data_IF_115527090057
#
_entry.id   IF_115527090057
#
_cell.length_a   1.000
_cell.length_b   1.000
_cell.length_c   1.000
_cell.angle_alpha   90.00
_cell.angle_beta   90.00
_cell.angle_gamma   90.00
#
_symmetry.space_group_name_H-M   'P 1'
#
loop_
_entity.id
_entity.type
_entity.pdbx_description
1 polymer ?
#
# COMPACT_ATOMS: atom_id res chain seq x y z
N UNK A 1 14.25 -9.40 -4.75
CA UNK A 1 12.54 -8.80 -4.53
C UNK A 1 12.16 -9.75 -5.75
N UNK A 2 11.38 -10.55 -5.32
CA UNK A 2 10.17 -11.04 -6.01
C UNK A 2 9.10 -10.09 -6.80
N UNK A 3 8.32 -10.06 -7.97
CA UNK A 3 7.62 -8.95 -8.34
C UNK A 3 6.47 -8.62 -7.77
N UNK A 4 5.96 -10.38 -6.86
CA UNK A 4 4.69 -10.44 -5.85
C UNK A 4 4.81 -9.77 -4.99
N UNK A 5 6.53 -8.78 -4.32
CA UNK A 5 6.06 -8.81 -2.80
C UNK A 5 6.82 -7.52 -2.63
N UNK A 6 6.70 -6.55 -1.66
CA UNK A 6 6.72 -5.59 -1.08
C UNK A 6 7.25 -5.92 0.42
N UNK A 7 8.30 -5.66 1.21
CA UNK A 7 8.95 -4.90 1.96
C UNK A 7 9.20 -3.96 2.16
N UNK A 8 8.35 -3.57 3.62
CA UNK A 8 8.78 -2.04 4.17
C UNK A 8 8.33 -2.40 5.73
N UNK A 9 9.94 -1.47 6.23
CA UNK A 9 10.29 -1.50 7.41
C UNK A 9 10.04 -0.03 8.47
N UNK A 10 9.34 -0.50 9.16
CA UNK A 10 8.57 0.28 10.08
C UNK A 10 9.24 0.69 11.66
N UNK A 11 9.78 1.73 11.73
CA UNK A 11 10.60 2.18 12.84
C UNK A 11 9.77 2.74 14.04
N UNK A 12 9.38 2.02 15.43
CA UNK A 12 8.72 2.62 16.47
C UNK A 12 9.77 3.18 17.40
N UNK A 13 10.65 4.27 16.52
CA UNK A 13 10.85 5.44 17.76
C UNK A 13 10.41 6.02 18.53
N UNK A 14 11.79 6.81 19.70
CA UNK A 14 10.93 8.10 20.29
C UNK A 14 9.70 8.96 19.67
N UNK A 15 10.64 9.77 18.52
CA UNK A 15 9.27 10.36 18.23
C UNK A 15 8.38 9.93 17.85
N UNK A 16 7.81 8.74 17.44
CA UNK A 16 6.58 7.96 17.38
C UNK A 16 5.69 8.09 18.37
N UNK A 17 6.66 8.02 19.80
CA UNK A 17 5.71 7.97 20.72
C UNK A 17 5.49 9.42 21.17
N UNK A 18 5.99 10.01 21.21
CA UNK A 18 6.08 11.62 21.48
C UNK A 18 4.82 12.26 20.72
N UNK A 19 4.91 11.85 19.42
CA UNK A 19 3.47 12.06 18.25
C UNK A 19 2.36 11.17 19.18
N UNK A 20 1.95 10.71 20.13
CA UNK A 20 0.92 9.89 21.02
C UNK A 20 0.65 8.92 20.30
N UNK A 21 1.34 7.86 19.24
CA UNK A 21 1.41 6.29 19.24
C UNK A 21 1.81 5.49 20.48
N UNK A 22 0.85 4.89 20.79
CA UNK A 22 1.05 3.87 21.94
C UNK A 22 1.35 2.85 21.04
N UNK A 23 3.03 2.62 20.80
CA UNK A 23 3.86 1.34 19.97
C UNK A 23 3.88 0.08 21.07
N UNK A 24 3.53 0.11 22.56
CA UNK A 24 3.44 -1.14 22.78
C UNK A 24 1.35 -2.20 22.38
N UNK A 25 0.53 -1.05 22.72
CA UNK A 25 -0.58 -1.12 22.54
C UNK A 25 -0.66 -1.73 20.53
N UNK A 26 0.00 -0.86 20.00
CA UNK A 26 -0.49 -0.82 18.59
C UNK A 26 0.39 -2.39 18.14
N UNK A 27 1.68 -2.83 19.37
CA UNK A 27 2.03 -4.46 18.85
C UNK A 27 1.15 -5.55 19.58
N UNK A 28 0.73 -5.68 20.07
CA UNK A 28 -0.78 -6.11 21.28
C UNK A 28 -1.80 -6.28 20.06
N UNK A 29 -2.00 -5.00 19.47
CA UNK A 29 -2.97 -5.38 18.13
C UNK A 29 -3.04 -5.89 16.59
N UNK A 30 -1.88 -6.25 16.77
CA UNK A 30 -0.62 -5.94 15.54
C UNK A 30 -1.58 -6.83 14.05
N UNK A 31 -2.29 -8.21 15.04
CA UNK A 31 -3.03 -8.88 14.10
C UNK A 31 -4.45 -8.24 13.55
N UNK A 32 -4.80 -7.62 14.35
CA UNK A 32 -6.33 -7.33 14.09
C UNK A 32 -5.94 -5.72 13.11
N UNK A 33 -4.81 -5.24 13.23
CA UNK A 33 -4.17 -4.24 12.56
C UNK A 33 -3.94 -4.88 10.62
N UNK A 34 -3.68 -5.91 11.20
CA UNK A 34 -3.47 -6.52 9.26
C UNK A 34 -5.16 -7.02 9.22
N UNK A 35 -5.48 -7.28 10.04
CA UNK A 35 -6.85 -8.16 9.17
C UNK A 35 -7.90 -6.67 8.97
N UNK A 36 -7.54 -5.55 9.24
CA UNK A 36 -8.44 -4.21 8.46
C UNK A 36 -7.68 -3.36 7.46
N UNK A 37 -6.31 -3.74 7.29
CA UNK A 37 -6.12 -3.40 6.17
C UNK A 37 -6.34 -4.76 5.24
N UNK A 38 -6.31 -5.73 4.82
CA UNK A 38 -6.60 -7.41 4.21
C UNK A 38 -7.75 -6.41 4.64
N UNK A 39 -8.99 -6.69 4.84
CA UNK A 39 -10.22 -6.35 4.80
C UNK A 39 -10.70 -4.92 3.54
N UNK A 40 -9.49 -4.12 4.07
CA UNK A 40 -9.97 -2.79 2.61
C UNK A 40 -9.10 -3.07 2.03
N UNK A 41 -8.15 -4.05 1.78
CA UNK A 41 -7.59 -4.09 -0.02
C UNK A 41 -8.39 -5.14 -0.67
N UNK A 42 -9.09 -6.21 -0.04
CA UNK A 42 -10.07 -6.55 -0.21
C UNK A 42 -11.36 -5.82 -1.21
N UNK A 43 -11.74 -4.69 -0.58
CA UNK A 43 -12.66 -3.98 -0.74
C UNK A 43 -12.42 -2.83 -1.81
N UNK A 44 -11.41 -2.69 -1.92
CA UNK A 44 -10.51 -2.12 -3.11
C UNK A 44 -10.64 -3.00 -4.13
N UNK A 45 -9.83 -4.03 -4.13
CA UNK A 45 -9.81 -5.32 -5.19
C UNK A 45 -11.25 -5.82 -5.95
N UNK A 46 -12.75 -5.78 -4.90
CA UNK A 46 -13.72 -5.51 -5.36
C UNK A 46 -14.02 -4.68 -6.70
N UNK A 47 -13.47 -3.28 -6.68
CA UNK A 47 -13.63 -2.47 -7.63
C UNK A 47 -13.34 -2.17 -8.91
N UNK A 48 -12.25 -3.20 -8.97
CA UNK A 48 -11.65 -3.47 -10.12
C UNK A 48 -11.04 -2.37 -11.05
N UNK A 49 -10.94 -1.11 -10.12
CA UNK A 49 -10.81 0.10 -10.92
C UNK A 49 -9.41 0.31 -11.93
N UNK A 50 -9.95 0.74 -12.52
CA UNK A 50 -8.97 1.55 -13.83
C UNK A 50 -7.82 1.76 -13.30
N UNK A 51 -6.78 1.73 -13.36
CA UNK A 51 -5.50 2.54 -13.44
C UNK A 51 -4.89 3.72 -14.44
N UNK A 52 -5.14 4.68 -14.53
CA UNK A 52 -4.40 5.39 -15.62
C UNK A 52 -3.06 6.25 -15.23
N UNK A 53 -2.40 6.78 -16.32
CA UNK A 53 -1.72 7.68 -16.12
C UNK A 53 -1.75 9.51 -16.60
N UNK A 54 -1.73 10.14 -15.55
CA UNK A 54 -1.56 11.59 -16.09
C UNK A 54 -0.52 12.27 -16.29
N UNK A 55 -0.70 12.87 -17.05
CA UNK A 55 0.86 13.74 -17.69
C UNK A 55 0.74 15.81 -17.71
N UNK A 56 1.66 16.08 -16.71
CA UNK A 56 1.52 17.39 -17.00
C UNK A 56 2.69 17.84 -18.21
N UNK A 57 1.82 17.73 -19.17
CA UNK A 57 2.29 18.43 -20.41
C UNK A 57 2.86 17.11 -21.20
N UNK A 58 3.56 17.54 -22.40
CA UNK A 58 3.88 16.10 -23.76
C UNK A 58 5.25 16.59 -23.94
N UNK A 59 6.35 16.89 -22.66
CA UNK A 59 7.73 16.56 -23.33
C UNK A 59 8.29 15.24 -21.90
N UNK A 60 8.94 14.61 -22.21
CA UNK A 60 9.91 13.64 -21.74
C UNK A 60 10.32 14.00 -20.16
N UNK A 61 9.87 15.07 -20.01
CA UNK A 61 10.47 15.78 -18.62
C UNK A 61 9.81 16.22 -17.57
N UNK A 62 8.45 16.14 -17.95
CA UNK A 62 6.97 16.21 -17.50
C UNK A 62 6.42 15.53 -16.57
N UNK A 63 6.14 16.22 -15.75
CA UNK A 63 5.60 15.17 -14.23
C UNK A 63 4.19 14.22 -14.86
N UNK A 64 4.52 12.96 -14.45
CA UNK A 64 3.45 12.09 -14.44
C UNK A 64 2.94 11.60 -13.54
N UNK A 65 1.70 11.03 -13.27
CA UNK A 65 1.19 10.66 -11.96
C UNK A 65 0.47 9.27 -12.20
N UNK A 66 0.77 8.51 -11.27
CA UNK A 66 -0.41 7.48 -11.72
C UNK A 66 -1.84 7.67 -11.04
N UNK A 67 -2.62 7.45 -11.36
CA UNK A 67 -3.86 7.73 -10.82
C UNK A 67 -4.94 6.36 -10.86
N UNK A 68 -5.74 6.70 -9.87
CA UNK A 68 -6.66 5.18 -9.53
C UNK A 68 -7.50 5.52 -8.28
N UNK A 69 -9.22 5.49 -8.67
CA UNK A 69 -9.68 5.59 -8.13
C UNK A 69 -10.63 4.60 -7.43
N UNK A 70 -10.53 4.64 -5.83
CA UNK A 70 -10.50 4.07 -4.90
C UNK A 70 -11.76 3.86 -4.08
N UNK A 71 -13.04 5.13 -4.48
CA UNK A 71 -13.63 5.08 -4.45
C UNK A 71 -14.39 5.56 -2.79
N UNK A 72 -13.46 6.63 -2.30
CA UNK A 72 -12.85 7.04 -0.98
C UNK A 72 -12.92 8.44 -1.30
N UNK A 73 -13.73 9.00 -2.14
CA UNK A 73 -13.99 10.68 -2.03
C UNK A 73 -12.89 10.97 -3.15
N UNK A 74 -11.70 10.79 -3.43
CA UNK A 74 -10.76 11.31 -4.09
C UNK A 74 -9.85 10.26 -5.22
N UNK A 75 -9.43 10.54 -6.04
CA UNK A 75 -8.77 9.68 -6.62
C UNK A 75 -7.11 9.93 -6.33
N UNK A 76 -6.99 8.76 -6.36
CA UNK A 76 -5.36 8.71 -5.88
C UNK A 76 -4.48 9.19 -6.87
N UNK A 77 -3.69 10.11 -6.48
CA UNK A 77 -2.42 10.27 -7.30
C UNK A 77 -0.98 10.08 -6.87
N UNK A 78 -0.23 9.51 -7.61
CA UNK A 78 1.16 9.07 -7.17
C UNK A 78 1.65 9.70 -7.99
N UNK A 79 3.18 10.70 -7.38
CA UNK A 79 3.95 10.69 -8.86
C UNK A 79 5.22 9.41 -9.10
N UNK A 80 4.40 9.17 -10.10
CA UNK A 80 5.26 7.61 -10.95
C UNK A 80 5.49 8.06 -12.45
N UNK A 81 6.66 7.68 -13.14
CA UNK A 81 7.09 7.39 -14.30
C UNK A 81 7.60 6.25 -14.91
N UNK A 82 7.17 5.08 -13.77
CA UNK A 82 7.28 3.73 -14.22
C UNK A 82 6.07 3.32 -15.32
N UNK A 83 6.19 1.85 -15.93
CA UNK A 83 5.29 0.77 -15.86
C UNK A 83 4.52 0.25 -14.88
N UNK A 84 3.26 0.62 -14.72
CA UNK A 84 2.52 -0.03 -13.31
C UNK A 84 1.54 -0.72 -14.23
N UNK A 85 0.44 -1.63 -13.23
CA UNK A 85 -0.75 -2.49 -13.80
C UNK A 85 -1.68 -1.27 -14.15
N UNK A 86 -2.61 -1.38 -15.12
CA UNK A 86 -3.45 -0.69 -15.30
C UNK A 86 -4.70 -0.85 -15.22
N UNK A 87 -5.10 -2.30 -14.64
CA UNK A 87 -6.67 -1.84 -13.42
C UNK A 87 -6.04 -2.78 -12.17
N UNK A 88 -6.81 -2.81 -11.40
CA UNK A 88 -6.94 -3.55 -9.79
C UNK A 88 -7.31 -4.92 -10.51
N UNK A 89 -8.58 -4.81 -11.13
CA UNK A 89 -8.78 -6.21 -12.04
C UNK A 89 -7.74 -7.04 -12.38
N UNK A 90 -6.26 -6.54 -12.50
CA UNK A 90 -5.12 -7.69 -13.00
C UNK A 90 -4.79 -8.25 -11.96
N UNK A 91 -5.36 -7.78 -10.30
CA UNK A 91 -4.98 -9.25 -9.17
C UNK A 91 -6.22 -9.49 -9.06
N UNK A 92 -5.78 -10.79 -8.32
CA UNK A 92 -6.67 -11.83 -7.76
C UNK A 92 -6.71 -11.50 -6.14
N UNK A 93 -5.46 -11.39 -5.58
CA UNK A 93 -5.49 -11.66 -4.22
C UNK A 93 -4.59 -10.45 -3.83
N UNK A 94 -4.10 -9.39 -2.68
CA UNK A 94 -3.33 -8.60 -2.42
C UNK A 94 -3.50 -8.82 -1.13
N UNK A 95 -2.86 -8.86 -0.29
CA UNK A 95 -2.94 -9.04 1.06
C UNK A 95 -1.54 -8.49 1.78
N UNK A 96 -1.49 -8.32 3.31
CA UNK A 96 -0.32 -7.96 4.20
C UNK A 96 -0.45 -8.99 5.01
N UNK A 97 0.75 -9.23 5.70
CA UNK A 97 1.51 -9.74 7.40
C UNK A 97 2.53 -9.06 7.55
N UNK A 98 2.23 -8.24 9.03
CA UNK A 98 3.14 -7.82 9.75
C UNK A 98 4.64 -9.26 10.19
N UNK A 99 5.50 -9.01 10.27
CA UNK A 99 6.76 -9.35 11.20
C UNK A 99 7.08 -8.35 12.07
N UNK A 100 6.87 -8.86 13.58
CA UNK A 100 7.49 -8.38 14.96
C UNK A 100 9.00 -8.83 14.66
N UNK A 101 9.37 -7.58 14.77
CA UNK A 101 11.21 -7.82 14.84
C UNK A 101 11.73 -7.04 16.50
N UNK A 102 11.40 -6.06 17.24
CA UNK A 102 11.22 -5.96 18.21
C UNK A 102 10.72 -4.68 18.35
N UNK A 103 10.41 -4.46 19.64
CA UNK A 103 9.84 -3.29 20.45
C UNK A 103 10.03 -1.81 19.14
N UNK A 104 11.31 -1.90 18.74
CA UNK A 104 10.81 -0.37 17.92
C UNK A 104 11.41 -1.10 16.51
N UNK A 105 10.62 -1.78 16.23
CA UNK A 105 10.57 -2.63 14.19
C UNK A 105 9.57 -3.49 14.14
N UNK A 106 8.80 -3.12 13.24
CA UNK A 106 7.92 -4.08 12.56
C UNK A 106 8.27 -4.10 11.17
N UNK A 107 8.13 -5.28 10.48
CA UNK A 107 7.98 -5.21 9.06
C UNK A 107 6.89 -5.72 8.00
N UNK A 108 6.39 -4.95 6.91
CA UNK A 108 5.36 -5.38 7.13
C UNK A 108 5.63 -6.12 5.18
N UNK A 109 4.75 -7.32 5.03
CA UNK A 109 5.84 -7.48 3.81
C UNK A 109 3.82 -7.58 3.12
N UNK A 110 3.48 -6.88 1.81
CA UNK A 110 2.80 -6.89 1.12
C UNK A 110 2.84 -8.08 -0.22
N UNK A 111 2.08 -9.02 -0.38
CA UNK A 111 2.07 -9.86 -1.17
C UNK A 111 0.67 -9.72 -2.18
N UNK A 112 0.92 -10.19 -3.82
CA UNK A 112 -0.03 -10.21 -4.33
C UNK A 112 -0.47 -11.42 -5.26
N UNK A 113 -1.10 -11.62 -5.91
CA UNK A 113 -1.06 -12.43 -6.78
C UNK A 113 -1.93 -12.41 -8.21
N UNK A 114 -1.60 -11.91 -9.20
CA UNK A 114 -2.07 -11.48 -10.47
C UNK A 114 -2.79 -13.08 -10.94
N UNK A 115 -4.09 -12.18 -11.62
CA UNK A 115 -5.18 -12.89 -12.36
C UNK A 115 -4.13 -13.40 -13.76
N UNK A 116 -4.88 -14.92 -14.20
CA UNK A 116 -3.83 -15.33 -14.95
C UNK A 116 -4.93 -14.71 -16.19
#
# INVERSE_FOLDING_TARGET
>A
MREDCSRDTYRLGKTLRKRGLNSADMLEQLNDIADKINQQLTQWLELESAITMRCEGQALTDSRYWCCDLNEGNVIEIPCGGTHSQSLAEYNQLWVEFEYVNDQQIVMYTRSIKRQ
#
